data_IF_370186004641
#
_entry.id   IF_370186004641
#
_cell.length_a   1.000
_cell.length_b   1.000
_cell.length_c   1.000
_cell.angle_alpha   90.00
_cell.angle_beta   90.00
_cell.angle_gamma   90.00
#
_symmetry.space_group_name_H-M   'P 1'
#
loop_
_entity.id
_entity.type
_entity.pdbx_description
1 polymer ?
#
# COMPACT_ATOMS: atom_id res chain seq x y z
N UNK A 1 9.57 -29.34 26.28
CA UNK A 1 8.40 -28.15 26.61
C UNK A 1 7.51 -27.91 24.63
N UNK A 2 6.45 -27.26 24.54
CA UNK A 2 5.96 -27.15 23.50
C UNK A 2 6.88 -25.96 22.84
N UNK A 3 8.19 -24.85 23.31
CA UNK A 3 8.91 -24.17 22.52
C UNK A 3 9.60 -24.98 22.10
N UNK A 4 10.49 -26.33 22.44
CA UNK A 4 11.37 -27.30 21.93
C UNK A 4 10.91 -28.10 20.94
N UNK A 5 9.80 -28.12 21.00
CA UNK A 5 9.38 -29.35 19.73
C UNK A 5 9.17 -28.14 18.82
N UNK A 6 8.32 -26.45 18.38
CA UNK A 6 8.48 -25.84 17.57
C UNK A 6 9.81 -25.42 17.08
N UNK A 7 11.06 -25.41 17.71
CA UNK A 7 12.25 -25.26 17.20
C UNK A 7 12.94 -25.97 16.45
N UNK A 8 12.81 -27.11 17.45
CA UNK A 8 13.06 -28.63 16.33
C UNK A 8 12.44 -28.83 14.85
N UNK A 9 11.44 -28.79 14.80
CA UNK A 9 11.02 -28.82 13.44
C UNK A 9 11.15 -27.60 12.60
N UNK A 10 11.47 -26.00 12.90
CA UNK A 10 11.81 -24.85 12.45
C UNK A 10 13.39 -25.49 12.26
N UNK A 11 14.15 -26.20 13.16
CA UNK A 11 15.66 -26.39 12.44
C UNK A 11 15.42 -27.77 11.46
N UNK A 12 14.44 -28.24 10.96
CA UNK A 12 14.79 -29.69 10.44
C UNK A 12 14.12 -28.66 8.95
N UNK A 13 13.19 -28.41 8.94
CA UNK A 13 12.19 -28.06 8.05
C UNK A 13 12.06 -26.18 7.17
N UNK A 14 12.56 -25.61 8.15
CA UNK A 14 13.24 -24.00 7.43
C UNK A 14 15.32 -24.25 6.56
N UNK A 15 15.06 -23.38 6.09
CA UNK A 15 16.17 -23.23 5.46
C UNK A 15 16.79 -22.70 5.73
N UNK A 16 18.13 -22.69 6.19
CA UNK A 16 19.11 -21.94 7.02
C UNK A 16 18.91 -20.27 6.89
N UNK A 17 18.80 -19.79 5.66
CA UNK A 17 18.66 -18.31 5.14
C UNK A 17 16.96 -18.12 4.65
N UNK A 18 16.18 -18.73 5.47
CA UNK A 18 14.69 -18.34 5.14
C UNK A 18 14.14 -17.13 5.52
N UNK A 19 14.83 -16.69 6.82
CA UNK A 19 14.64 -14.98 7.07
C UNK A 19 15.44 -14.19 6.71
N UNK A 20 16.53 -14.38 6.50
CA UNK A 20 17.06 -13.53 5.12
C UNK A 20 16.63 -13.02 3.97
N UNK A 21 15.55 -14.51 3.17
CA UNK A 21 15.20 -13.98 1.69
C UNK A 21 13.38 -13.51 2.22
N UNK A 22 13.07 -13.68 3.54
CA UNK A 22 12.13 -13.25 3.86
C UNK A 22 12.52 -11.27 4.13
N UNK A 23 13.37 -10.80 4.35
CA UNK A 23 14.28 -9.72 4.49
C UNK A 23 14.18 -8.81 2.91
N UNK A 24 14.68 -9.99 2.18
CA UNK A 24 15.02 -9.41 0.79
C UNK A 24 13.63 -9.45 0.09
N UNK A 25 12.53 -10.47 0.81
CA UNK A 25 11.19 -10.23 -0.02
C UNK A 25 10.24 -8.94 0.66
N UNK A 26 10.61 -8.70 1.80
CA UNK A 26 9.92 -7.37 2.32
C UNK A 26 10.60 -5.67 2.02
N UNK A 27 12.15 -6.12 1.57
CA UNK A 27 12.86 -4.81 0.45
C UNK A 27 12.20 -4.90 -1.10
N UNK A 28 12.15 -5.94 -1.71
CA UNK A 28 11.49 -5.38 -2.52
C UNK A 28 10.23 -5.65 -3.06
N UNK A 29 9.40 -5.61 -1.98
CA UNK A 29 8.20 -5.26 -1.80
C UNK A 29 7.49 -4.32 -2.19
N UNK A 30 6.88 -3.92 -3.09
CA UNK A 30 6.24 -2.53 -3.83
C UNK A 30 5.16 -2.61 -3.96
N UNK A 31 4.23 -1.08 -3.54
CA UNK A 31 2.55 -1.13 -3.87
C UNK A 31 2.96 -0.96 -5.26
N UNK A 32 2.09 -2.22 -5.85
CA UNK A 32 1.35 -2.02 -7.47
C UNK A 32 0.30 -0.85 -7.56
N UNK A 33 -0.94 -1.40 -8.04
CA UNK A 33 -2.31 -1.13 -8.14
C UNK A 33 -2.89 -0.87 -7.16
N UNK A 34 -2.97 -1.66 -6.18
CA UNK A 34 -4.00 -2.00 -5.00
C UNK A 34 -2.95 -1.23 -3.40
N UNK A 35 -3.47 -0.57 -2.90
CA UNK A 35 -2.57 -0.23 -1.90
C UNK A 35 -3.11 -1.67 -0.56
N UNK A 36 -4.56 -2.23 -0.61
CA UNK A 36 -5.25 -3.17 -0.02
C UNK A 36 -4.42 -4.40 -0.18
N UNK A 37 -3.77 -4.69 -1.38
CA UNK A 37 -3.40 -6.03 -1.76
C UNK A 37 -1.68 -5.80 -1.38
N UNK A 38 -1.31 -4.50 -1.07
CA UNK A 38 0.18 -4.80 -0.65
C UNK A 38 -0.04 -4.87 0.84
N UNK A 39 -0.80 -3.91 1.04
CA UNK A 39 -1.27 -4.56 3.10
C UNK A 39 -1.20 -5.64 3.13
N UNK A 40 -1.76 -6.60 2.37
CA UNK A 40 -1.75 -8.13 2.61
C UNK A 40 -0.79 -8.60 2.45
N UNK A 41 -0.26 -8.31 1.41
CA UNK A 41 0.98 -9.36 0.99
C UNK A 41 2.13 -8.87 2.09
N UNK A 42 2.57 -7.57 2.70
CA UNK A 42 3.24 -6.81 3.47
C UNK A 42 3.23 -7.93 4.65
N UNK A 43 1.82 -8.20 5.22
CA UNK A 43 1.05 -9.03 6.36
C UNK A 43 1.47 -9.97 6.17
N UNK A 44 1.14 -11.38 5.27
CA UNK A 44 1.90 -12.54 4.77
C UNK A 44 2.79 -12.37 5.18
N UNK A 45 4.38 -11.97 4.50
CA UNK A 45 5.46 -12.05 4.87
C UNK A 45 5.99 -12.08 6.46
N UNK A 46 5.43 -10.61 6.87
CA UNK A 46 5.41 -10.67 8.28
C UNK A 46 5.37 -12.59 9.33
N UNK A 47 4.48 -12.99 8.98
CA UNK A 47 3.81 -13.81 9.67
C UNK A 47 4.66 -15.15 9.41
N UNK A 48 5.32 -15.05 8.41
CA UNK A 48 6.05 -15.41 7.99
C UNK A 48 7.89 -15.89 8.63
N UNK A 49 7.93 -14.41 8.82
CA UNK A 49 8.92 -14.25 9.98
C UNK A 49 9.36 -14.82 11.20
N UNK A 50 10.20 -15.27 11.41
CA UNK A 50 10.62 -15.93 12.94
C UNK A 50 11.55 -15.44 14.07
N UNK A 51 12.19 -14.06 13.18
CA UNK A 51 12.73 -13.18 14.32
C UNK A 51 11.98 -12.39 14.42
N UNK A 52 12.02 -11.28 15.52
CA UNK A 52 10.82 -9.98 15.49
C UNK A 52 11.45 -8.89 14.85
N UNK A 53 10.85 -8.17 13.86
CA UNK A 53 11.09 -6.73 13.65
C UNK A 53 11.01 -5.83 14.60
N UNK A 54 12.01 -4.92 14.55
CA UNK A 54 11.63 -3.44 15.49
C UNK A 54 10.58 -2.34 15.23
N UNK A 55 9.51 -2.08 15.53
CA UNK A 55 8.56 -0.61 14.84
C UNK A 55 8.94 -0.02 13.80
N UNK A 56 9.82 0.47 14.27
CA UNK A 56 10.75 1.31 13.54
C UNK A 56 10.73 0.72 12.14
N UNK A 57 11.48 -0.43 11.99
CA UNK A 57 12.21 -1.37 11.27
C UNK A 57 10.82 -1.85 9.79
N UNK A 58 9.63 -1.97 10.61
CA UNK A 58 8.58 -2.31 10.41
C UNK A 58 7.68 -1.10 9.57
N UNK A 59 8.38 0.08 9.68
CA UNK A 59 7.55 1.16 9.43
C UNK A 59 8.29 1.69 8.24
N UNK A 60 9.64 1.77 8.37
CA UNK A 60 10.79 1.96 7.57
C UNK A 60 10.43 0.78 6.02
N UNK A 61 10.42 -0.99 6.16
CA UNK A 61 10.34 -1.45 5.40
C UNK A 61 9.15 -1.01 4.29
N UNK A 62 7.79 -1.19 5.33
CA UNK A 62 6.24 -0.70 4.70
C UNK A 62 6.06 0.57 3.90
N UNK A 63 7.13 2.25 4.25
CA UNK A 63 6.96 3.14 3.45
C UNK A 63 7.77 2.97 2.34
N UNK A 64 8.73 2.32 1.95
CA UNK A 64 9.54 2.25 1.65
C UNK A 64 9.12 1.38 0.00
N UNK A 65 8.31 0.31 0.34
CA UNK A 65 7.59 -0.12 -0.99
C UNK A 65 6.08 0.84 -1.49
N UNK A 66 5.68 2.19 -0.67
CA UNK A 66 4.69 2.71 -0.48
C UNK A 66 4.72 3.73 -2.14
N UNK A 67 3.67 4.04 -2.96
CA UNK A 67 4.17 4.98 -3.77
C UNK A 67 4.42 6.09 -3.17
N UNK A 68 5.34 6.54 -4.46
CA UNK A 68 5.82 8.25 -3.96
C UNK A 68 4.27 8.81 -3.42
N UNK A 69 3.74 9.15 -3.70
CA UNK A 69 2.76 10.24 -3.05
C UNK A 69 1.96 9.93 -1.65
N UNK A 70 1.76 8.77 -1.66
CA UNK A 70 1.34 7.52 -0.22
C UNK A 70 2.15 8.24 0.81
N UNK A 71 3.77 7.89 0.62
CA UNK A 71 4.92 7.97 0.98
C UNK A 71 5.19 8.99 1.81
N UNK A 72 5.19 10.11 0.58
CA UNK A 72 5.25 11.44 1.59
C UNK A 72 4.31 11.77 2.40
N UNK A 73 3.35 11.49 2.43
CA UNK A 73 2.16 12.19 2.82
C UNK A 73 2.09 11.19 4.34
N UNK A 74 2.54 9.66 4.20
CA UNK A 74 2.97 9.12 5.62
C UNK A 74 3.90 9.40 6.28
N UNK A 75 4.90 10.18 5.78
CA UNK A 75 5.83 10.83 6.04
C UNK A 75 5.82 11.87 7.16
N UNK A 76 5.18 12.80 6.32
CA UNK A 76 4.74 14.16 7.37
C UNK A 76 4.45 13.76 8.33
N UNK A 77 2.94 12.63 8.44
CA UNK A 77 2.56 12.40 9.89
C UNK A 77 3.34 12.01 10.63
N UNK A 78 4.59 11.39 10.60
CA UNK A 78 5.35 10.81 11.65
C UNK A 78 5.10 9.41 12.15
N UNK A 79 4.17 8.42 11.61
CA UNK A 79 3.78 7.52 12.60
C UNK A 79 4.23 6.78 13.74
N UNK A 80 4.14 6.47 14.59
CA UNK A 80 4.82 5.78 15.84
C UNK A 80 5.24 3.92 15.14
N UNK A 81 3.89 3.43 14.68
CA UNK A 81 4.31 2.03 14.47
C UNK A 81 3.94 1.63 13.17
N UNK A 82 3.67 0.66 12.73
CA UNK A 82 3.20 0.25 11.36
C UNK A 82 1.76 0.14 11.34
N UNK A 83 0.83 -0.08 12.08
CA UNK A 83 -0.27 0.22 12.19
C UNK A 83 -0.69 1.80 11.92
N UNK A 84 -0.37 2.46 12.92
CA UNK A 84 -0.79 3.81 12.27
C UNK A 84 -0.20 4.17 10.64
N UNK A 85 0.98 3.74 10.79
CA UNK A 85 1.51 3.87 9.28
C UNK A 85 0.37 3.25 7.93
N UNK A 86 -0.46 2.03 8.14
CA UNK A 86 -1.28 1.72 7.49
C UNK A 86 -2.17 2.58 7.23
N UNK A 87 -3.01 2.46 8.44
CA UNK A 87 -4.59 3.51 8.83
C UNK A 87 -4.34 5.20 7.88
N UNK A 88 -3.09 5.65 8.11
CA UNK A 88 -2.54 7.11 7.17
C UNK A 88 -2.96 6.79 5.97
N UNK A 89 -1.81 5.80 5.57
CA UNK A 89 -1.61 5.19 3.72
C UNK A 89 -3.41 4.14 3.33
N UNK A 90 -4.08 4.27 4.32
CA UNK A 90 -5.48 3.82 3.51
C UNK A 90 -6.00 5.13 3.34
N UNK A 91 -6.47 6.18 4.91
CA UNK A 91 -7.25 7.30 4.62
C UNK A 91 -6.56 8.30 3.25
N UNK A 92 -5.03 8.33 2.80
CA UNK A 92 -5.14 8.80 1.81
C UNK A 92 -5.58 8.29 0.53
N UNK A 93 -5.44 6.95 -0.23
CA UNK A 93 -5.73 6.42 -1.05
C UNK A 93 -7.22 6.54 -1.32
N UNK A 94 -7.93 6.25 -0.16
CA UNK A 94 -9.67 6.18 0.15
C UNK A 94 -9.80 7.58 -0.29
N UNK A 95 -9.11 9.11 -0.17
CA UNK A 95 -9.51 10.44 -0.13
C UNK A 95 -9.19 10.97 -1.93
N UNK A 96 -8.28 9.91 -2.39
CA UNK A 96 -7.99 9.84 -3.86
C UNK A 96 -8.99 9.70 -4.44
N UNK A 97 -9.16 8.45 -4.46
CA UNK A 97 -10.28 7.85 -5.14
C UNK A 97 -11.04 8.80 -5.42
N UNK A 98 -11.61 9.14 -3.64
CA UNK A 98 -13.23 9.70 -3.66
C UNK A 98 -13.44 11.32 -4.35
N UNK A 99 -11.92 11.55 -4.36
CA UNK A 99 -11.72 13.10 -5.77
C UNK A 99 -11.82 12.72 -7.41
N UNK A 100 -11.86 11.40 -7.20
CA UNK A 100 -11.38 11.17 -9.06
C UNK A 100 -12.61 11.00 -9.44
N UNK A 101 -13.25 10.11 -7.86
CA UNK A 101 -14.71 9.81 -8.54
C UNK A 101 -15.89 10.87 -8.71
N UNK A 102 -15.25 11.94 -7.55
CA UNK A 102 -16.40 13.38 -7.66
C UNK A 102 -15.52 14.21 -9.06
N UNK A 103 -14.65 14.30 -9.36
CA UNK A 103 -14.26 14.77 -10.70
C UNK A 103 -15.10 13.73 -11.94
N UNK A 104 -14.56 12.60 -12.10
CA UNK A 104 -15.82 12.03 -12.93
C UNK A 104 -17.32 12.45 -13.17
N UNK A 105 -18.15 12.25 -11.88
CA UNK A 105 -19.37 12.75 -11.17
C UNK A 105 -19.45 14.09 -12.31
N UNK A 106 -18.65 14.87 -11.87
CA UNK A 106 -18.77 16.16 -12.50
C UNK A 106 -18.75 16.29 -13.95
N UNK A 107 -17.86 16.18 -14.69
CA UNK A 107 -17.49 15.58 -16.36
C UNK A 107 -18.42 15.41 -16.78
N UNK A 108 -18.90 13.75 -16.10
CA UNK A 108 -20.37 13.55 -16.57
C UNK A 108 -21.65 14.32 -16.78
N UNK A 109 -21.83 15.30 -16.05
CA UNK A 109 -23.30 15.92 -15.46
C UNK A 109 -22.90 17.47 -16.39
N UNK A 110 -20.93 17.56 -16.66
CA UNK A 110 -21.16 19.01 -17.46
C UNK A 110 -21.32 19.20 -18.90
N UNK A 111 -22.02 20.46 -18.88
CA UNK A 111 -22.59 21.03 -20.12
C UNK A 111 -21.46 21.29 -21.00
N UNK A 112 -21.12 20.94 -22.40
CA UNK A 112 -20.49 21.59 -22.99
C UNK A 112 -20.45 23.01 -23.58
N UNK A 113 -19.96 23.78 -23.36
CA UNK A 113 -19.89 24.99 -23.80
C UNK A 113 -19.85 25.65 -25.42
N UNK A 114 -19.07 24.03 -25.99
CA UNK A 114 -19.03 24.56 -27.43
C UNK A 114 -20.01 23.80 -28.62
N UNK A 115 -20.49 22.77 -27.78
CA UNK A 115 -22.08 22.14 -28.60
C UNK A 115 -23.03 21.83 -28.03
N UNK A 116 -22.93 22.41 -26.74
CA UNK A 116 -24.09 22.17 -25.96
C UNK A 116 -24.64 21.21 -25.21
N UNK A 117 -23.92 19.84 -25.66
CA UNK A 117 -24.01 18.55 -25.00
C UNK A 117 -23.54 18.16 -23.88
N UNK A 118 -24.38 17.42 -22.89
CA UNK A 118 -24.12 16.99 -21.47
C UNK A 118 -23.11 15.49 -21.92
N UNK A 119 -22.49 15.19 -20.86
CA UNK A 119 -21.26 14.40 -20.89
C UNK A 119 -19.85 14.68 -20.81
N UNK A 120 -19.61 16.27 -21.08
CA UNK A 120 -18.07 15.82 -21.54
C UNK A 120 -18.20 17.62 -21.33
N UNK A 121 -16.72 18.16 -21.05
CA UNK A 121 -16.18 19.16 -21.06
C UNK A 121 -15.88 19.71 -22.72
N UNK A 122 -15.29 20.95 -22.95
CA UNK A 122 -15.25 21.54 -23.96
C UNK A 122 -14.00 21.29 -24.91
N UNK A 123 -12.85 20.74 -23.69
CA UNK A 123 -11.60 20.53 -24.45
C UNK A 123 -11.46 18.87 -24.83
N UNK A 124 -12.51 18.38 -24.74
CA UNK A 124 -12.84 16.93 -24.97
C UNK A 124 -14.11 16.45 -25.86
N UNK A 125 -14.65 18.04 -26.21
CA UNK A 125 -15.46 17.85 -27.35
C UNK A 125 -14.93 17.29 -28.83
N UNK A 126 -15.79 16.71 -29.01
CA UNK A 126 -16.02 15.66 -30.64
C UNK A 126 -15.29 16.30 -31.84
N UNK A 127 -16.55 17.64 -31.80
CA UNK A 127 -16.76 18.61 -33.05
C UNK A 127 -15.27 19.69 -32.82
N UNK A 128 -14.18 19.40 -32.75
CA UNK A 128 -12.92 20.17 -33.00
C UNK A 128 -13.48 21.34 -33.65
#
# INVERSE_FOLDING_TARGET
TWGVFKEALRRRFLPPDSEYRLRERLCALSQGSSLHDYVADFQSLLIQCTVPISQLGLRFYFQQGLKPDTANHVREHHPANLDETIHIAMRFDHAGKRALMLDNDWQAKATCHRCKKIDHIAPNCPSK
#
